data_IF_009488194627
#
_entry.id   IF_009488194627
#
_cell.length_a   1.000
_cell.length_b   1.000
_cell.length_c   1.000
_cell.angle_alpha   90.00
_cell.angle_beta   90.00
_cell.angle_gamma   90.00
#
_symmetry.space_group_name_H-M   'P 1'
#
loop_
_entity.id
_entity.type
_entity.pdbx_description
1 polymer ?
#
# COMPACT_ATOMS: atom_id res chain seq x y z
N UNK A 1 -26.63 -5.67 8.80
CA UNK A 1 -25.60 -5.29 8.01
C UNK A 1 -25.33 -6.67 7.06
N UNK A 2 -25.98 -6.25 5.37
CA UNK A 2 -25.96 -7.64 4.90
C UNK A 2 -25.72 -8.14 2.95
N UNK A 3 -25.69 -6.80 2.69
CA UNK A 3 -25.12 -6.42 1.21
C UNK A 3 -23.66 -5.52 0.41
N UNK A 4 -24.77 -4.01 1.33
CA UNK A 4 -23.39 -2.93 0.97
C UNK A 4 -22.13 -2.94 1.68
N UNK A 5 -22.27 -4.14 2.44
CA UNK A 5 -20.68 -3.90 3.55
C UNK A 5 -19.76 -5.28 2.35
N UNK A 6 -20.64 -6.08 2.21
CA UNK A 6 -19.76 -7.29 1.81
C UNK A 6 -19.07 -6.84 0.00
N UNK A 7 -20.22 -6.13 -0.41
CA UNK A 7 -19.69 -5.33 -1.71
C UNK A 7 -18.46 -4.38 -1.50
N UNK A 8 -18.47 -4.12 -0.23
CA UNK A 8 -17.60 -2.47 0.09
C UNK A 8 -15.93 -3.76 0.60
N UNK A 9 -16.66 -4.69 0.85
CA UNK A 9 -15.09 -5.13 1.66
C UNK A 9 -14.73 -6.40 0.42
N UNK A 10 -15.31 -6.74 -0.64
CA UNK A 10 -14.94 -6.90 -1.54
C UNK A 10 -14.42 -6.27 -3.12
N UNK A 11 -14.93 -5.33 -2.79
CA UNK A 11 -14.26 -4.37 -3.63
C UNK A 11 -12.63 -3.36 -3.02
N UNK A 12 -12.44 -3.31 -1.38
CA UNK A 12 -11.29 -3.42 -1.29
C UNK A 12 -10.25 -4.25 -1.03
N UNK A 13 -11.25 -5.86 -1.06
CA UNK A 13 -9.90 -6.63 -1.35
C UNK A 13 -9.58 -6.65 -2.83
N UNK A 14 -10.25 -6.59 -3.85
CA UNK A 14 -9.85 -6.29 -5.01
C UNK A 14 -8.74 -5.21 -5.29
N UNK A 15 -8.92 -4.00 -4.55
CA UNK A 15 -7.84 -2.81 -4.71
C UNK A 15 -6.67 -3.88 -3.88
N UNK A 16 -6.30 -3.63 -2.97
CA UNK A 16 -5.64 -4.62 -1.82
C UNK A 16 -4.85 -5.84 -2.99
N UNK A 17 -5.62 -6.48 -4.00
CA UNK A 17 -5.00 -7.34 -4.54
C UNK A 17 -4.20 -6.63 -6.00
N UNK A 18 -4.75 -5.93 -6.55
CA UNK A 18 -3.96 -5.38 -7.34
C UNK A 18 -2.69 -4.33 -6.57
N UNK A 19 -3.03 -3.69 -5.76
CA UNK A 19 -1.64 -2.92 -5.04
C UNK A 19 -0.73 -4.29 -4.71
N UNK A 20 -1.34 -4.99 -4.22
CA UNK A 20 0.23 -6.26 -4.03
C UNK A 20 0.62 -6.87 -5.38
N UNK A 21 -0.31 -7.25 -6.65
CA UNK A 21 0.62 -7.47 -7.55
C UNK A 21 1.42 -6.58 -8.08
N UNK A 22 1.09 -5.30 -8.37
CA UNK A 22 1.91 -4.24 -8.87
C UNK A 22 3.15 -4.29 -8.08
N UNK A 23 3.01 -4.32 -6.58
CA UNK A 23 4.26 -4.18 -5.62
C UNK A 23 5.25 -5.18 -5.88
N UNK A 24 4.19 -6.53 -6.03
CA UNK A 24 5.57 -7.48 -6.15
C UNK A 24 5.93 -7.96 -7.90
N UNK A 25 5.50 -6.87 -8.53
CA UNK A 25 5.92 -6.86 -9.97
C UNK A 25 7.00 -6.03 -10.18
N UNK A 26 6.86 -4.95 -9.34
CA UNK A 26 8.08 -3.93 -9.14
C UNK A 26 10.19 -4.62 -8.54
N UNK A 27 9.82 -5.93 -8.26
CA UNK A 27 10.76 -6.41 -7.68
C UNK A 27 11.60 -6.11 -6.71
N UNK A 28 11.46 -5.12 -6.27
CA UNK A 28 11.97 -4.43 -4.80
C UNK A 28 11.08 -4.40 -3.36
N UNK A 29 9.95 -5.12 -3.52
CA UNK A 29 8.96 -5.38 -2.19
C UNK A 29 8.74 -6.70 -2.71
N UNK A 30 8.61 -7.27 -1.11
CA UNK A 30 7.46 -8.45 -1.08
C UNK A 30 6.43 -8.21 -0.22
N UNK A 31 5.14 -8.13 -1.23
CA UNK A 31 4.21 -7.64 -1.01
C UNK A 31 2.96 -8.47 -0.18
N UNK A 32 2.17 -8.90 0.73
CA UNK A 32 1.18 -9.64 0.95
C UNK A 32 -0.01 -8.78 1.71
N UNK A 33 -1.10 -9.75 1.78
CA UNK A 33 -1.96 -9.41 2.15
C UNK A 33 -2.23 -9.49 3.80
N UNK A 34 -2.41 -8.09 4.01
CA UNK A 34 -2.25 -8.11 5.85
C UNK A 34 -3.59 -8.02 6.34
N UNK A 35 -3.80 -8.45 7.22
CA UNK A 35 -4.77 -8.94 8.38
C UNK A 35 -5.04 -9.00 10.02
N UNK A 36 -5.85 -8.75 10.73
CA UNK A 36 -6.84 -7.84 10.28
C UNK A 36 -5.83 -6.35 10.62
N UNK A 37 -7.14 -4.94 10.74
CA UNK A 37 -6.35 -4.01 10.56
C UNK A 37 -6.27 -3.49 12.11
N UNK A 38 -5.85 -2.18 12.60
CA UNK A 38 -5.52 -1.78 13.92
C UNK A 38 -7.16 -2.04 14.77
N UNK A 39 -6.92 -2.77 16.02
CA UNK A 39 -7.88 -3.08 16.66
C UNK A 39 -9.44 -3.99 16.03
N UNK A 40 -8.62 -4.98 15.05
CA UNK A 40 -9.29 -6.22 14.79
C UNK A 40 -10.49 -5.44 14.10
N UNK A 41 -10.08 -4.47 13.40
CA UNK A 41 -10.98 -4.13 12.06
C UNK A 41 -10.57 -5.08 10.76
N UNK A 42 -11.98 -5.63 10.02
CA UNK A 42 -11.99 -6.59 9.18
C UNK A 42 -11.28 -5.96 7.92
N UNK A 43 -10.58 -4.74 7.23
CA UNK A 43 -10.71 -4.32 6.17
C UNK A 43 -9.26 -4.58 5.90
N UNK A 44 -8.87 -5.13 4.26
CA UNK A 44 -8.09 -5.79 4.20
C UNK A 44 -6.85 -4.42 3.67
N UNK A 45 -5.67 -5.11 4.36
CA UNK A 45 -4.38 -3.89 3.96
C UNK A 45 -3.60 -4.42 2.93
N UNK A 46 -2.48 -3.82 1.93
CA UNK A 46 -1.16 -4.10 1.51
C UNK A 46 -0.15 -4.31 2.53
N UNK A 47 0.47 -5.24 2.72
CA UNK A 47 1.81 -4.73 3.40
C UNK A 47 2.89 -5.12 2.61
N UNK A 48 3.81 -4.23 2.38
CA UNK A 48 5.14 -4.60 1.73
C UNK A 48 6.31 -4.52 2.12
N UNK A 49 7.22 -5.26 2.43
CA UNK A 49 8.32 -5.59 2.89
C UNK A 49 9.40 -5.05 1.63
N UNK A 50 10.24 -4.02 2.04
CA UNK A 50 11.32 -3.34 1.24
C UNK A 50 12.17 -4.29 0.98
N UNK A 51 12.80 -4.95 -0.44
CA UNK A 51 13.87 -6.00 -0.32
C UNK A 51 15.74 -5.45 -0.80
N UNK A 52 15.04 -3.97 -0.91
CA UNK A 52 16.46 -3.01 -1.32
C UNK A 52 17.56 -2.17 -0.47
N UNK A 53 18.06 -1.47 -0.64
CA UNK A 53 18.61 -0.86 -0.03
C UNK A 53 18.17 0.72 0.49
N UNK A 54 16.75 0.82 0.89
CA UNK A 54 16.07 2.18 1.05
C UNK A 54 15.21 1.94 2.42
N UNK A 55 15.41 3.03 3.04
CA UNK A 55 14.38 3.18 4.01
C UNK A 55 12.68 2.99 3.98
N UNK A 56 12.00 2.28 4.44
CA UNK A 56 10.26 2.57 4.72
C UNK A 56 9.79 3.92 4.84
N UNK A 57 10.70 4.81 5.91
CA UNK A 57 10.54 6.20 6.37
C UNK A 57 10.52 6.82 4.95
N UNK A 58 11.74 6.44 4.33
CA UNK A 58 12.06 7.64 2.88
C UNK A 58 11.13 7.48 1.81
N UNK A 59 11.05 6.35 1.60
CA UNK A 59 9.81 5.98 0.88
C UNK A 59 8.71 6.62 1.16
N UNK A 60 7.83 6.56 2.32
CA UNK A 60 6.86 7.32 2.90
C UNK A 60 6.68 8.98 2.92
N UNK A 61 8.41 9.32 3.51
CA UNK A 61 8.47 10.79 3.22
C UNK A 61 8.53 11.54 1.84
N UNK A 62 9.00 10.36 1.06
CA UNK A 62 9.13 11.01 -0.61
C UNK A 62 7.66 11.03 -1.28
N UNK A 63 7.14 9.62 -1.06
CA UNK A 63 5.38 9.60 -1.03
C UNK A 63 4.88 10.86 -0.76
N UNK A 64 4.68 11.47 0.44
CA UNK A 64 4.04 12.10 0.95
C UNK A 64 4.22 13.77 0.35
N UNK A 65 6.03 13.72 -0.27
CA UNK A 65 6.40 15.17 -0.70
C UNK A 65 6.12 15.39 -2.23
N UNK A 66 5.09 14.53 -3.09
CA UNK A 66 4.93 13.92 -4.30
C UNK A 66 4.12 14.86 -4.50
N UNK A 67 3.17 14.93 -6.01
CA UNK A 67 2.31 16.04 -6.37
C UNK A 67 1.37 14.93 -7.41
N UNK A 68 0.33 14.30 -6.88
CA UNK A 68 -0.48 14.54 -5.72
C UNK A 68 0.37 13.65 -4.51
N UNK A 69 0.05 14.41 -3.24
CA UNK A 69 0.74 13.62 -2.37
C UNK A 69 0.27 12.53 -1.55
N UNK A 70 0.86 11.66 -1.36
CA UNK A 70 0.29 10.26 -1.41
C UNK A 70 0.80 9.92 0.53
N UNK A 71 -0.12 9.81 1.32
CA UNK A 71 0.42 9.07 2.43
C UNK A 71 -0.18 7.42 2.87
N UNK A 72 1.21 7.24 2.92
CA UNK A 72 1.07 5.66 3.48
C UNK A 72 1.88 5.23 4.58
N UNK A 73 1.37 3.97 5.15
CA UNK A 73 1.83 3.94 6.61
C UNK A 73 3.14 3.15 6.56
N UNK A 74 3.81 3.35 7.24
CA UNK A 74 5.15 2.73 8.03
C UNK A 74 4.63 1.22 8.81
N UNK A 75 5.30 0.20 8.58
CA UNK A 75 5.55 -0.40 9.58
C UNK A 75 6.43 -1.11 10.96
N UNK A 76 5.52 -0.45 12.37
CA UNK A 76 6.86 -0.73 13.65
C UNK A 76 7.10 -2.32 14.09
N UNK A 77 5.66 -3.33 13.54
CA UNK A 77 6.05 -4.41 13.20
C UNK A 77 6.62 -5.11 12.70
N UNK A 78 7.04 -5.05 11.54
CA UNK A 78 7.47 -5.69 10.32
C UNK A 78 8.87 -4.85 9.84
N UNK A 79 9.82 -5.51 9.62
CA UNK A 79 11.07 -5.19 9.54
C UNK A 79 10.88 -4.44 7.93
N UNK A 80 11.34 -3.22 8.02
CA UNK A 80 11.85 -2.11 6.69
C UNK A 80 10.24 -2.33 5.85
N UNK A 81 9.27 -2.56 6.38
CA UNK A 81 7.71 -2.46 5.67
C UNK A 81 7.18 -1.42 5.61
N UNK A 82 6.43 -1.02 4.59
CA UNK A 82 5.20 -0.28 4.51
C UNK A 82 4.00 -0.75 4.42
N UNK A 83 2.62 -0.23 4.78
CA UNK A 83 1.46 -0.70 4.63
C UNK A 83 0.69 0.43 3.58
N UNK A 84 -0.33 -0.37 2.98
CA UNK A 84 -1.11 0.77 2.05
C UNK A 84 -2.51 0.37 3.15
N UNK A 85 -2.99 1.47 3.43
CA UNK A 85 -4.91 1.08 3.71
C UNK A 85 -5.91 1.27 2.72
N UNK A 86 -6.54 1.29 1.81
CA UNK A 86 -7.50 1.22 0.81
C UNK A 86 -8.59 1.86 0.85
N UNK A 87 -9.33 1.87 2.30
CA UNK A 87 -10.38 2.05 3.36
C UNK A 87 -11.25 3.22 2.26
N UNK A 88 -10.70 4.28 2.28
CA UNK A 88 -10.91 5.74 1.89
C UNK A 88 -10.60 5.86 0.04
N UNK A 89 -10.29 4.84 -0.69
CA UNK A 89 -9.79 5.15 -1.76
C UNK A 89 -10.74 5.02 -2.76
N UNK A 90 -10.76 5.67 -3.71
CA UNK A 90 -11.57 5.35 -5.13
C UNK A 90 -10.60 4.43 -5.91
N UNK A 91 -10.88 4.06 -7.15
CA UNK A 91 -10.18 2.96 -8.22
C UNK A 91 -9.18 4.06 -8.47
N UNK A 92 -9.55 5.05 -9.30
CA UNK A 92 -8.73 6.41 -9.97
C UNK A 92 -7.62 6.58 -8.66
N UNK A 93 -7.68 6.72 -7.57
CA UNK A 93 -6.92 6.74 -6.50
C UNK A 93 -6.18 6.04 -5.86
N UNK A 94 -6.64 4.55 -6.06
CA UNK A 94 -5.26 3.65 -6.18
C UNK A 94 -4.40 3.46 -7.06
N UNK A 95 -4.28 3.85 -9.17
CA UNK A 95 -3.92 3.98 -9.29
C UNK A 95 -3.14 5.17 -8.82
N UNK A 96 -3.43 6.45 -8.67
CA UNK A 96 -2.26 6.95 -8.44
C UNK A 96 -1.48 6.75 -7.51
N UNK A 97 -1.73 6.16 -6.19
CA UNK A 97 -0.72 5.53 -5.44
C UNK A 97 0.22 4.52 -5.84
N UNK A 98 -0.37 3.69 -6.75
CA UNK A 98 0.54 2.96 -7.70
C UNK A 98 1.79 3.64 -8.37
N UNK A 99 0.99 4.59 -9.12
CA UNK A 99 2.01 5.63 -10.06
C UNK A 99 3.06 6.55 -8.92
N UNK A 100 2.85 7.24 -7.95
CA UNK A 100 3.04 7.60 -7.17
C UNK A 100 4.34 6.55 -6.43
N UNK A 101 4.22 5.36 -6.34
CA UNK A 101 4.89 4.29 -5.54
C UNK A 101 6.06 3.99 -6.94
N UNK A 102 5.87 3.53 -7.55
CA UNK A 102 6.90 3.51 -8.87
C UNK A 102 7.69 4.40 -9.42
N UNK A 103 7.30 5.93 -9.30
CA UNK A 103 8.05 7.15 -9.46
C UNK A 103 9.28 7.05 -8.10
N UNK A 104 8.18 6.78 -6.95
CA UNK A 104 9.06 7.18 -5.66
C UNK A 104 10.41 6.31 -5.48
N UNK A 105 9.84 4.34 -5.80
CA UNK A 105 11.21 3.94 -6.08
C UNK A 105 11.75 4.01 -6.84
N UNK A 106 11.88 4.44 -8.18
CA UNK A 106 12.62 4.32 -9.09
C UNK A 106 13.90 5.91 -8.72
N UNK A 107 13.10 6.77 -8.09
CA UNK A 107 14.07 7.59 -7.43
C UNK A 107 15.10 6.86 -6.44
N UNK A 108 14.73 6.14 -5.21
CA UNK A 108 15.37 5.49 -4.46
C UNK A 108 16.90 5.11 -4.75
N UNK A 109 16.17 4.28 -6.00
CA UNK A 109 17.15 3.27 -6.68
C UNK A 109 18.52 3.85 -7.71
N UNK A 110 18.11 5.26 -7.87
CA UNK A 110 19.16 6.00 -8.90
C UNK A 110 19.94 7.10 -8.24
#
# INVERSE_FOLDING_TARGET
LSMDHKAFIEKLEQYVKKIIQELNAMQVFKAERLFPGPNGQPYPRALARITEDFKAEELAKLMKNSNPGVYIGVSKEHENSIYINPLNLKNSEVEIVIDTLKKCVNKLMN
#
